data_IF_542054564036
#
_entry.id   IF_542054564036
#
_cell.length_a   1.000
_cell.length_b   1.000
_cell.length_c   1.000
_cell.angle_alpha   90.00
_cell.angle_beta   90.00
_cell.angle_gamma   90.00
#
_symmetry.space_group_name_H-M   'P 1'
#
loop_
_entity.id
_entity.type
_entity.pdbx_description
1 polymer ?
#
# COMPACT_ATOMS: atom_id res chain seq x y z
N UNK A 1 -17.98 19.22 14.58
CA UNK A 1 -17.43 17.89 13.98
C UNK A 1 -15.78 18.89 13.43
N UNK A 2 -15.20 17.70 14.41
CA UNK A 2 -13.44 18.02 14.25
C UNK A 2 -13.19 17.46 13.18
N UNK A 3 -12.40 18.75 12.34
CA UNK A 3 -12.07 18.88 10.74
C UNK A 3 -10.91 17.48 10.18
N UNK A 4 -10.30 17.49 11.14
CA UNK A 4 -9.64 15.90 11.44
C UNK A 4 -10.41 14.73 10.79
N UNK A 5 -11.71 14.58 11.64
CA UNK A 5 -12.66 13.61 11.36
C UNK A 5 -13.27 13.48 9.77
N UNK A 6 -13.29 14.79 9.48
CA UNK A 6 -14.23 14.74 8.68
C UNK A 6 -13.31 14.44 7.36
N UNK A 7 -12.09 15.13 7.02
CA UNK A 7 -10.78 14.48 6.36
C UNK A 7 -10.70 13.42 6.17
N UNK A 8 -10.81 12.31 7.67
CA UNK A 8 -10.75 10.88 7.35
C UNK A 8 -11.76 10.32 6.75
N UNK A 9 -13.33 10.75 7.13
CA UNK A 9 -14.05 9.84 6.79
C UNK A 9 -14.40 10.38 5.45
N UNK A 10 -13.87 11.42 4.77
CA UNK A 10 -13.93 11.69 3.35
C UNK A 10 -12.66 10.93 2.79
N UNK A 11 -11.70 10.75 3.22
CA UNK A 11 -10.44 10.15 2.74
C UNK A 11 -11.19 8.57 2.37
N UNK A 12 -11.83 7.65 3.69
CA UNK A 12 -12.27 6.36 3.83
C UNK A 12 -13.48 6.47 2.51
N UNK A 13 -14.00 7.40 2.31
CA UNK A 13 -14.95 7.10 1.38
C UNK A 13 -14.89 7.23 0.15
N UNK A 14 -13.43 8.31 -0.27
CA UNK A 14 -12.82 7.97 -1.37
C UNK A 14 -12.39 6.83 -2.15
N UNK A 15 -11.57 6.15 -1.01
CA UNK A 15 -11.06 5.09 -1.14
C UNK A 15 -11.57 3.62 -1.35
N UNK A 16 -13.21 4.00 -0.92
CA UNK A 16 -14.08 2.54 -0.84
C UNK A 16 -14.25 2.76 -2.09
N UNK A 17 -15.21 4.16 -2.92
CA UNK A 17 -15.11 4.48 -4.01
C UNK A 17 -14.61 3.92 -5.11
N UNK A 18 -12.93 4.17 -4.84
CA UNK A 18 -12.14 3.66 -5.74
C UNK A 18 -11.86 2.32 -5.85
N UNK A 19 -12.13 1.35 -4.75
CA UNK A 19 -12.40 0.40 -4.15
C UNK A 19 -13.31 -0.70 -5.35
N UNK A 20 -14.50 -0.12 -4.75
CA UNK A 20 -15.54 -0.46 -6.48
C UNK A 20 -15.44 -0.57 -7.25
N UNK A 21 -15.46 0.77 -7.69
CA UNK A 21 -15.02 1.13 -9.20
C UNK A 21 -13.65 0.19 -9.81
N UNK A 22 -12.62 -0.79 -9.05
CA UNK A 22 -11.53 -1.33 -9.77
C UNK A 22 -11.90 -2.63 -9.18
N UNK A 23 -13.28 -3.41 -8.91
CA UNK A 23 -13.08 -4.53 -8.60
C UNK A 23 -13.09 -5.54 -9.59
N UNK A 24 -12.68 -4.96 -10.84
CA UNK A 24 -12.37 -5.57 -12.43
C UNK A 24 -11.35 -6.63 -11.84
N UNK A 25 -11.83 -8.07 -12.33
CA UNK A 25 -10.14 -8.67 -12.07
C UNK A 25 -9.23 -8.09 -13.21
N UNK A 26 -7.71 -8.36 -12.59
CA UNK A 26 -6.76 -7.81 -13.85
C UNK A 26 -5.73 -9.39 -13.73
N UNK A 27 -5.33 -9.66 -14.44
CA UNK A 27 -3.92 -10.77 -14.41
C UNK A 27 -2.79 -9.88 -14.44
N UNK A 28 -2.61 -11.10 -12.82
CA UNK A 28 -1.06 -9.91 -12.40
C UNK A 28 0.15 -11.05 -12.86
N UNK A 29 0.97 -10.82 -13.73
CA UNK A 29 2.56 -11.55 -14.13
C UNK A 29 3.15 -11.20 -13.18
N UNK A 30 3.65 -11.83 -12.18
CA UNK A 30 4.93 -11.87 -11.79
C UNK A 30 6.20 -12.38 -11.88
N UNK A 31 7.13 -12.47 -12.20
CA UNK A 31 8.17 -13.37 -12.45
C UNK A 31 8.01 -14.68 -13.72
N UNK A 32 7.22 -15.79 -12.57
CA UNK A 32 7.12 -17.02 -13.56
C UNK A 32 5.92 -17.49 -13.18
N UNK A 33 5.17 -16.81 -12.41
CA UNK A 33 4.15 -16.80 -11.78
C UNK A 33 2.51 -16.05 -12.17
N UNK A 34 1.75 -16.43 -12.60
CA UNK A 34 0.13 -15.59 -13.80
C UNK A 34 -0.59 -15.81 -12.32
N UNK A 35 -1.39 -14.82 -12.02
CA UNK A 35 -2.94 -15.22 -11.59
C UNK A 35 -4.04 -13.70 -11.93
N UNK A 36 -5.26 -14.10 -11.23
CA UNK A 36 -5.88 -13.24 -11.28
C UNK A 36 -6.56 -12.63 -9.90
N UNK A 37 -6.28 -11.34 -10.06
CA UNK A 37 -7.21 -10.52 -8.71
C UNK A 37 -7.74 -9.37 -8.76
N UNK A 38 -8.05 -8.40 -8.25
CA UNK A 38 -9.06 -7.36 -8.55
C UNK A 38 -8.00 -6.66 -8.36
N UNK A 39 -7.98 -5.13 -9.07
CA UNK A 39 -6.94 -4.42 -9.44
C UNK A 39 -6.93 -3.86 -8.11
N UNK A 40 -7.76 -3.28 -7.62
CA UNK A 40 -6.92 -2.45 -6.06
C UNK A 40 -6.61 -3.58 -5.56
N UNK A 41 -7.15 -4.77 -5.24
CA UNK A 41 -6.61 -5.76 -3.86
C UNK A 41 -4.78 -5.51 -4.34
N UNK A 42 -4.81 -5.81 -5.58
CA UNK A 42 -2.95 -5.86 -6.22
C UNK A 42 -2.56 -4.87 -5.77
N UNK A 43 -3.07 -3.33 -6.21
CA UNK A 43 -2.70 -2.26 -5.58
C UNK A 43 -2.03 -1.90 -4.47
N UNK A 44 -3.15 -2.39 -3.44
CA UNK A 44 -3.19 -2.14 -2.27
C UNK A 44 -2.28 -3.27 -1.45
N UNK A 45 -1.72 -4.21 -2.15
CA UNK A 45 -1.23 -5.45 -1.58
C UNK A 45 0.71 -4.92 -1.87
N UNK A 46 0.60 -4.24 -3.31
CA UNK A 46 2.17 -3.75 -3.77
C UNK A 46 2.73 -2.35 -3.07
N UNK A 47 1.80 -1.52 -3.03
CA UNK A 47 1.98 -0.54 -2.06
C UNK A 47 2.67 -1.07 -0.54
N UNK A 48 1.44 -1.96 0.14
CA UNK A 48 1.77 -2.29 1.61
C UNK A 48 3.16 -3.07 1.55
N UNK A 49 3.10 -3.79 0.49
CA UNK A 49 4.97 -5.02 0.75
C UNK A 49 6.08 -3.63 -0.23
N UNK A 50 6.04 -2.79 -0.29
CA UNK A 50 6.90 -1.31 -0.73
C UNK A 50 7.40 -0.74 0.36
N UNK A 51 5.78 -0.49 1.31
CA UNK A 51 5.69 0.43 2.63
C UNK A 51 6.75 -0.30 3.55
N UNK A 52 6.01 -1.32 3.56
CA UNK A 52 7.01 -2.75 4.52
C UNK A 52 8.51 -3.03 4.20
N UNK A 53 9.15 -2.94 2.86
CA UNK A 53 10.42 -3.44 2.43
C UNK A 53 10.90 -1.83 2.75
N UNK A 54 10.70 -0.91 2.77
CA UNK A 54 11.12 0.36 3.05
C UNK A 54 11.60 0.78 4.65
N UNK A 55 10.16 0.64 5.64
CA UNK A 55 10.26 0.21 6.76
C UNK A 55 11.64 -0.77 7.19
N UNK A 56 11.59 -2.10 6.65
CA UNK A 56 12.32 -2.73 7.12
C UNK A 56 13.76 -2.26 6.81
N UNK A 57 14.08 -1.39 5.68
CA UNK A 57 15.44 -1.08 5.03
C UNK A 57 15.70 -0.36 6.51
N UNK A 58 14.89 1.12 6.70
CA UNK A 58 15.30 1.96 8.04
C UNK A 58 15.90 1.04 8.98
N UNK A 59 14.83 -0.39 9.71
CA UNK A 59 14.98 -0.80 10.89
C UNK A 59 16.37 -1.59 10.74
N UNK A 60 16.99 -2.08 9.48
CA UNK A 60 18.48 -2.88 9.41
C UNK A 60 19.44 -1.86 9.62
N UNK A 61 19.16 -0.50 9.11
CA UNK A 61 20.36 0.82 9.12
C UNK A 61 21.09 0.11 10.06
N UNK A 62 22.33 0.00 10.17
CA UNK A 62 23.67 0.06 11.45
C UNK A 62 23.94 1.60 11.96
N UNK A 63 23.09 1.79 12.85
CA UNK A 63 23.56 3.09 13.34
C UNK A 63 25.34 3.49 13.45
N UNK A 64 25.84 4.44 12.64
CA UNK A 64 26.91 4.88 12.13
C UNK A 64 27.43 4.98 14.04
N UNK A 65 29.00 3.99 13.43
CA UNK A 65 29.84 4.31 14.63
C UNK A 65 30.31 5.45 14.91
N UNK A 66 29.57 6.56 15.95
CA UNK A 66 30.86 7.92 16.09
C UNK A 66 31.78 7.80 16.17
N UNK A 67 33.02 7.60 15.38
CA UNK A 67 34.12 7.65 15.75
C UNK A 67 34.40 8.62 16.40
N UNK A 68 35.43 8.98 17.81
CA UNK A 68 35.43 10.53 18.41
C UNK A 68 36.91 9.62 18.24
#
# INVERSE_FOLDING_TARGET
MQPRLIGLVVLLLVLLVFALQNTRPVAVKFLFWETTASAVLTILISFCLGALAGWLIHYLKPKPSRKI
#
